data_IF_914602472095
#
_entry.id   IF_914602472095
#
_cell.length_a   1.000
_cell.length_b   1.000
_cell.length_c   1.000
_cell.angle_alpha   90.00
_cell.angle_beta   90.00
_cell.angle_gamma   90.00
#
_symmetry.space_group_name_H-M   'P 1'
#
loop_
_entity.id
_entity.type
_entity.pdbx_description
1 polymer ?
#
# COMPACT_ATOMS: atom_id res chain seq x y z
N UNK A 1 22.41 -0.59 13.91
CA UNK A 1 22.24 0.21 14.32
C UNK A 1 21.20 1.07 12.57
N UNK A 2 21.75 1.17 11.75
CA UNK A 2 20.62 1.03 10.94
C UNK A 2 18.80 1.19 10.81
N UNK A 3 18.99 -0.18 11.35
CA UNK A 3 17.51 -0.62 11.77
C UNK A 3 16.73 0.77 12.80
N UNK A 4 17.48 1.05 13.86
CA UNK A 4 17.05 1.93 14.90
C UNK A 4 16.77 3.33 14.18
N UNK A 5 18.11 3.89 12.77
CA UNK A 5 17.68 4.92 12.34
C UNK A 5 16.64 4.54 11.20
N UNK A 6 16.48 3.48 11.30
CA UNK A 6 14.86 3.82 9.91
C UNK A 6 13.82 3.47 10.40
N UNK A 7 13.82 3.01 11.64
CA UNK A 7 12.55 3.29 12.49
C UNK A 7 12.28 4.14 12.59
N UNK A 8 13.53 5.45 13.52
CA UNK A 8 13.36 6.59 13.78
C UNK A 8 12.98 8.04 12.95
N UNK A 9 13.61 7.39 11.21
CA UNK A 9 13.13 8.18 10.05
C UNK A 9 11.56 8.04 9.55
N UNK A 10 11.14 6.65 9.52
CA UNK A 10 9.73 6.56 9.53
C UNK A 10 9.08 7.18 10.14
N UNK A 11 9.04 6.70 11.24
CA UNK A 11 8.32 7.50 12.82
C UNK A 11 8.01 9.09 12.25
N UNK A 12 9.44 9.74 12.24
CA UNK A 12 9.53 11.15 11.63
C UNK A 12 8.84 11.49 10.39
N UNK A 13 9.12 10.67 9.36
CA UNK A 13 8.15 10.41 8.19
C UNK A 13 6.66 10.53 8.70
N UNK A 14 5.99 9.95 9.09
CA UNK A 14 4.64 10.20 9.53
C UNK A 14 4.37 11.07 10.62
N UNK A 15 5.25 11.64 11.38
CA UNK A 15 5.00 12.91 11.94
C UNK A 15 4.72 13.89 11.48
N UNK A 16 5.75 13.85 10.35
CA UNK A 16 5.67 15.25 9.61
C UNK A 16 4.52 15.04 8.63
N UNK A 17 4.32 14.42 8.09
CA UNK A 17 2.77 14.04 6.74
C UNK A 17 1.57 14.73 8.35
N UNK A 18 1.50 14.08 9.11
CA UNK A 18 0.60 14.63 10.01
C UNK A 18 0.17 16.18 10.20
N UNK A 19 1.70 16.36 10.55
CA UNK A 19 1.50 17.92 10.90
C UNK A 19 1.84 18.60 9.42
N UNK A 20 1.42 17.91 8.50
CA UNK A 20 1.67 18.80 7.14
C UNK A 20 -0.08 18.79 6.93
N UNK A 21 -0.68 18.01 6.98
CA UNK A 21 -2.06 17.24 7.32
C UNK A 21 -2.65 18.78 7.70
N UNK A 22 -2.83 18.64 9.01
CA UNK A 22 -2.67 19.86 10.07
C UNK A 22 -2.77 21.47 9.12
N UNK A 23 -1.52 21.64 8.84
CA UNK A 23 -1.40 22.93 8.31
C UNK A 23 -1.66 23.06 6.96
N UNK A 24 -2.47 22.05 6.45
CA UNK A 24 -3.37 21.92 5.51
C UNK A 24 -4.53 22.91 5.72
N UNK A 25 -5.45 22.43 6.67
CA UNK A 25 -6.27 22.76 7.55
C UNK A 25 -5.78 24.20 7.83
N UNK A 26 -4.99 24.80 8.75
CA UNK A 26 -4.66 25.85 9.19
C UNK A 26 -4.57 26.66 7.93
N UNK A 27 -3.36 26.52 7.26
CA UNK A 27 -3.26 27.58 5.92
C UNK A 27 -4.91 27.72 5.12
N UNK A 28 -5.50 26.87 4.79
CA UNK A 28 -6.58 27.19 4.06
C UNK A 28 -7.89 27.97 5.37
N UNK A 29 -7.83 28.01 6.17
CA UNK A 29 -8.88 28.85 7.30
C UNK A 29 -8.49 29.81 7.25
N UNK A 30 -6.84 30.48 7.20
CA UNK A 30 -6.20 31.65 7.81
C UNK A 30 -6.73 32.13 6.17
N UNK A 31 -6.64 31.61 5.30
CA UNK A 31 -6.98 32.42 3.31
C UNK A 31 -8.41 33.07 3.52
N UNK A 32 -8.87 32.18 4.17
CA UNK A 32 -11.05 32.13 4.41
C UNK A 32 -11.33 33.01 5.46
N UNK A 33 -10.18 33.90 6.46
CA UNK A 33 -10.16 34.43 7.23
C UNK A 33 -11.10 34.05 8.60
N UNK A 34 -10.76 32.69 8.89
CA UNK A 34 -11.17 31.87 9.95
C UNK A 34 -10.09 32.26 10.75
N UNK A 35 -10.46 32.06 12.28
CA UNK A 35 -9.58 32.54 12.99
C UNK A 35 -9.21 31.23 14.01
N UNK A 36 -7.88 30.92 13.47
CA UNK A 36 -7.43 29.60 14.26
C UNK A 36 -6.52 29.82 15.61
N UNK A 37 -6.52 29.16 16.40
CA UNK A 37 -5.95 29.70 17.80
C UNK A 37 -4.89 28.62 18.29
N UNK A 38 -4.33 27.30 17.92
CA UNK A 38 -3.72 26.56 18.38
C UNK A 38 -3.28 25.68 16.57
N UNK A 39 -2.18 25.71 16.60
CA UNK A 39 -1.26 24.45 15.90
C UNK A 39 -0.41 23.93 16.60
N UNK A 40 -0.75 22.65 16.89
CA UNK A 40 0.52 21.93 17.75
C UNK A 40 1.11 20.55 17.24
N UNK A 41 2.22 20.28 16.47
CA UNK A 41 2.62 18.81 17.00
C UNK A 41 2.66 17.70 18.32
N UNK A 42 1.92 16.63 18.78
CA UNK A 42 1.72 15.83 19.69
C UNK A 42 0.23 16.59 20.07
N UNK A 43 0.45 15.84 21.91
CA UNK A 43 -0.93 15.43 22.37
C UNK A 43 -0.28 15.89 23.65
N UNK A 44 -0.85 16.06 24.72
CA UNK A 44 -0.43 16.19 26.24
C UNK A 44 0.12 17.49 26.54
N UNK A 45 1.12 17.48 27.70
CA UNK A 45 1.88 18.74 28.56
C UNK A 45 2.46 19.00 27.45
N UNK A 46 2.48 20.93 27.23
CA UNK A 46 3.31 21.41 25.94
C UNK A 46 4.62 21.53 26.45
N UNK A 47 5.56 21.22 25.59
CA UNK A 47 7.07 21.15 26.05
C UNK A 47 7.45 22.83 25.56
N UNK A 48 7.27 22.96 24.50
CA UNK A 48 7.31 24.23 23.86
C UNK A 48 6.39 24.90 22.99
N UNK A 49 6.30 26.50 22.88
CA UNK A 49 5.07 27.12 22.05
C UNK A 49 5.85 28.73 22.03
N UNK A 50 5.23 29.03 21.01
CA UNK A 50 5.43 30.45 20.25
C UNK A 50 4.22 31.06 20.00
N UNK A 51 4.15 32.26 20.01
CA UNK A 51 2.96 32.90 19.28
C UNK A 51 3.47 33.72 18.26
N UNK A 52 2.38 33.68 16.80
CA UNK A 52 2.85 34.26 16.12
C UNK A 52 1.29 35.01 15.43
N UNK A 53 1.35 36.38 15.51
CA UNK A 53 -0.53 37.00 15.55
C UNK A 53 -1.37 36.06 16.61
N UNK A 54 -2.50 35.49 16.14
CA UNK A 54 -3.54 34.77 16.95
C UNK A 54 -3.36 33.58 17.16
N UNK A 55 -2.17 32.83 16.75
CA UNK A 55 -2.29 31.64 16.54
C UNK A 55 -1.07 31.05 17.26
N UNK A 56 -1.13 30.33 18.38
CA UNK A 56 0.20 29.47 19.22
C UNK A 56 0.62 28.46 18.61
N UNK A 57 1.48 28.22 18.56
CA UNK A 57 2.32 26.74 17.67
C UNK A 57 3.55 26.50 18.48
N UNK A 58 3.35 25.10 18.47
CA UNK A 58 4.01 24.40 19.85
C UNK A 58 4.68 22.57 19.49
N UNK A 59 5.45 22.28 20.20
CA UNK A 59 5.13 20.91 20.06
C UNK A 59 4.60 20.26 21.86
N UNK A 60 3.98 19.43 21.73
CA UNK A 60 3.70 18.32 23.17
C UNK A 60 4.16 17.19 23.25
N UNK A 61 4.21 16.80 24.43
CA UNK A 61 5.39 15.82 25.06
C UNK A 61 4.65 14.60 24.24
N UNK A 62 3.78 13.71 23.78
CA UNK A 62 2.93 12.86 22.84
C UNK A 62 3.28 13.03 21.84
N UNK A 63 4.05 12.23 20.88
CA UNK A 63 4.20 12.45 19.54
C UNK A 63 3.27 11.58 18.67
N UNK A 64 2.19 11.08 19.13
CA UNK A 64 0.48 10.60 18.94
C UNK A 64 0.28 11.68 17.33
N UNK A 65 0.45 11.96 16.70
CA UNK A 65 0.00 13.12 15.97
C UNK A 65 0.14 14.86 16.18
N UNK A 66 -1.03 15.18 15.67
CA UNK A 66 -0.96 16.71 15.52
C UNK A 66 -2.49 17.46 15.96
N UNK A 67 -2.79 18.92 16.15
CA UNK A 67 -4.16 19.16 15.63
C UNK A 67 -3.97 20.59 15.44
N UNK A 68 -4.97 20.85 14.99
CA UNK A 68 -5.49 22.61 14.59
C UNK A 68 -6.58 22.69 15.37
N UNK A 69 -6.52 24.10 16.21
CA UNK A 69 -7.61 24.60 16.88
C UNK A 69 -8.22 25.59 15.73
N UNK A 70 -9.35 25.43 15.10
CA UNK A 70 -10.05 26.47 14.38
C UNK A 70 -11.65 27.35 14.69
N UNK A 71 -11.56 28.12 15.20
CA UNK A 71 -12.56 28.24 15.72
C UNK A 71 -14.03 27.95 15.55
N UNK A 72 -14.97 27.58 16.18
CA UNK A 72 -16.24 27.05 15.84
C UNK A 72 -16.65 25.90 14.95
N UNK A 73 -15.40 24.96 14.65
CA UNK A 73 -15.38 24.29 14.25
C UNK A 73 -15.69 23.08 14.55
N UNK A 74 -16.21 22.83 15.58
CA UNK A 74 -16.92 21.75 16.40
C UNK A 74 -17.70 23.08 17.63
N UNK A 75 -19.28 22.67 17.62
CA UNK A 75 -20.41 22.56 18.57
C UNK A 75 -19.69 22.87 20.26
N UNK A 76 -18.52 22.16 20.47
CA UNK A 76 -18.33 21.54 21.94
C UNK A 76 -17.58 22.45 22.07
N UNK A 77 -16.67 23.74 21.25
CA UNK A 77 -15.97 24.36 22.03
C UNK A 77 -16.26 25.45 22.56
N UNK A 78 -15.74 26.24 23.59
CA UNK A 78 -16.07 27.53 24.19
C UNK A 78 -16.69 28.62 24.18
N UNK A 79 -17.58 29.24 24.70
CA UNK A 79 -18.32 30.52 24.15
C UNK A 79 -17.52 31.51 23.22
N UNK A 80 -17.79 31.68 21.88
CA UNK A 80 -17.59 32.77 21.36
C UNK A 80 -17.58 33.74 21.93
N UNK A 81 -16.16 34.32 21.89
CA UNK A 81 -16.46 35.85 21.85
C UNK A 81 -17.36 36.51 20.93
N UNK A 82 -18.16 37.42 21.06
CA UNK A 82 -18.96 38.24 20.16
C UNK A 82 -18.40 38.68 18.74
N UNK A 83 -17.00 39.06 19.40
CA UNK A 83 -15.87 39.54 17.89
C UNK A 83 -15.61 38.85 16.73
N UNK A 84 -15.69 37.59 17.36
CA UNK A 84 -14.98 36.65 16.78
C UNK A 84 -15.83 35.91 15.99
N UNK A 85 -16.93 36.09 16.24
CA UNK A 85 -18.39 35.06 16.15
C UNK A 85 -18.23 35.10 14.14
N UNK A 86 -18.03 36.30 13.81
CA UNK A 86 -17.99 36.63 12.35
C UNK A 86 -16.92 35.41 11.42
N UNK A 87 -15.96 35.11 12.06
CA UNK A 87 -14.74 34.39 11.97
C UNK A 87 -14.77 33.24 12.20
N UNK A 88 -15.94 32.50 13.13
CA UNK A 88 -16.40 31.70 13.24
C UNK A 88 -16.31 30.05 11.78
N UNK A 89 -15.63 29.37 11.98
CA UNK A 89 -15.99 28.17 10.75
C UNK A 89 -17.50 27.94 9.91
N UNK A 90 -17.46 27.75 11.39
CA UNK A 90 -19.52 27.77 10.88
C UNK A 90 -20.31 28.99 9.82
N UNK A 91 -19.59 30.25 10.30
CA UNK A 91 -20.16 31.37 9.37
C UNK A 91 -20.03 31.47 8.39
N UNK A 92 -19.05 30.56 7.42
CA UNK A 92 -18.55 30.27 6.29
C UNK A 92 -19.10 30.09 5.51
N UNK A 93 -18.85 29.84 4.36
CA UNK A 93 -19.95 29.59 3.60
C UNK A 93 -19.51 27.88 3.44
N UNK A 94 -20.43 26.91 2.70
CA UNK A 94 -20.08 25.43 2.52
C UNK A 94 -18.79 25.04 1.90
N UNK A 95 -18.68 26.04 0.53
CA UNK A 95 -17.39 25.22 0.05
C UNK A 95 -16.05 26.01 0.61
N UNK A 96 -16.03 27.34 1.55
CA UNK A 96 -14.60 26.96 1.97
C UNK A 96 -14.55 26.19 3.22
N UNK A 97 -16.01 26.00 3.92
CA UNK A 97 -15.34 24.69 5.06
C UNK A 97 -15.30 23.55 4.45
N UNK A 98 -15.15 22.97 3.01
CA UNK A 98 -15.37 21.99 2.48
C UNK A 98 -13.92 21.95 2.13
N UNK A 99 -13.45 23.02 1.55
CA UNK A 99 -12.00 23.19 1.02
C UNK A 99 -10.99 23.12 2.17
N UNK A 100 -11.45 23.76 3.41
CA UNK A 100 -10.80 23.53 5.01
C UNK A 100 -10.40 21.96 5.45
N UNK A 101 -12.09 21.20 5.32
CA UNK A 101 -11.61 19.89 5.94
C UNK A 101 -11.21 19.05 4.95
N UNK A 102 -10.56 19.36 3.71
CA UNK A 102 -10.26 18.57 2.21
C UNK A 102 -9.07 18.82 2.39
N UNK A 103 -8.15 20.03 2.99
CA UNK A 103 -7.02 20.41 2.91
C UNK A 103 -5.77 19.43 2.94
N UNK A 104 -6.57 19.23 4.34
CA UNK A 104 -5.60 17.76 5.20
C UNK A 104 -5.71 16.53 4.13
N UNK A 105 -6.48 16.19 4.23
CA UNK A 105 -6.25 14.92 2.93
C UNK A 105 -5.52 15.34 1.82
N UNK A 106 -5.98 16.71 1.30
CA UNK A 106 -4.87 16.41 0.16
C UNK A 106 -3.51 17.36 0.20
N UNK A 107 -2.89 17.50 1.51
CA UNK A 107 -1.67 17.39 1.81
C UNK A 107 -0.72 15.94 1.74
N UNK A 108 -1.86 14.37 2.36
CA UNK A 108 -1.32 13.69 2.33
C UNK A 108 -1.23 13.04 0.83
N UNK A 109 -2.33 13.25 -0.10
CA UNK A 109 -2.09 12.97 -1.51
C UNK A 109 -1.01 13.85 -2.41
N UNK A 110 -0.73 15.23 -1.92
CA UNK A 110 0.35 15.99 -2.62
C UNK A 110 1.80 15.40 -2.21
N UNK A 111 2.15 14.72 -1.06
CA UNK A 111 2.80 14.57 -0.69
C UNK A 111 3.38 12.86 -1.02
N UNK A 112 2.36 11.72 -1.27
CA UNK A 112 2.83 10.86 -1.90
C UNK A 112 3.06 11.36 -3.41
N UNK A 113 2.47 11.43 -4.15
CA UNK A 113 2.55 12.24 -5.33
C UNK A 113 4.61 12.77 -5.36
N UNK A 114 4.74 13.76 -4.54
CA UNK A 114 6.16 13.93 -4.42
C UNK A 114 6.98 13.29 -3.86
N UNK A 115 6.92 12.32 -2.97
CA UNK A 115 7.57 10.71 -2.84
C UNK A 115 7.78 10.16 -3.78
N UNK A 116 6.31 9.82 -4.86
CA UNK A 116 6.55 8.98 -5.95
C UNK A 116 7.23 8.87 -7.43
N UNK A 117 7.34 10.77 -6.87
CA UNK A 117 8.28 11.45 -8.25
C UNK A 117 9.19 11.02 -8.03
N UNK A 118 9.89 11.86 -6.76
CA UNK A 118 10.98 11.51 -6.13
C UNK A 118 11.82 10.05 -6.79
N UNK A 119 10.73 8.93 -6.41
CA UNK A 119 10.73 7.57 -6.63
C UNK A 119 11.44 7.09 -8.06
N UNK A 120 10.11 7.75 -9.05
CA UNK A 120 10.02 7.65 -10.21
C UNK A 120 11.05 7.58 -11.34
N UNK A 121 12.21 8.58 -10.33
CA UNK A 121 13.29 9.04 -11.36
C UNK A 121 14.29 8.38 -10.92
N UNK A 122 14.33 7.83 -9.28
CA UNK A 122 16.34 7.60 -8.55
C UNK A 122 16.20 5.85 -8.05
N UNK A 123 14.68 5.37 -7.69
CA UNK A 123 14.63 3.69 -7.67
C UNK A 123 13.86 3.24 -8.34
N UNK A 124 12.75 3.64 -9.86
CA UNK A 124 12.06 3.42 -9.95
C UNK A 124 10.62 3.25 -9.00
N UNK A 125 9.83 3.23 -9.95
CA UNK A 125 8.38 2.82 -9.36
C UNK A 125 8.01 1.14 -9.61
N UNK A 126 7.90 0.68 -8.15
CA UNK A 126 7.04 -0.61 -8.42
C UNK A 126 6.08 -1.00 -9.82
N UNK A 127 6.49 -2.12 -10.34
CA UNK A 127 5.90 -2.03 -11.84
C UNK A 127 4.50 -2.72 -11.42
N UNK A 128 3.47 -1.78 -11.66
CA UNK A 128 2.34 -2.70 -11.57
C UNK A 128 1.67 -3.93 -12.94
N UNK A 129 2.37 -4.33 -13.72
CA UNK A 129 2.57 -5.61 -13.87
C UNK A 129 2.67 -6.76 -13.33
N UNK A 130 3.31 -6.51 -12.13
CA UNK A 130 4.05 -7.49 -11.56
C UNK A 130 2.61 -7.92 -10.68
N UNK A 131 1.99 -7.39 -10.02
CA UNK A 131 0.40 -7.30 -9.32
C UNK A 131 -0.39 -7.86 -10.29
N UNK A 132 -0.30 -8.19 -11.61
CA UNK A 132 -1.52 -8.67 -12.20
C UNK A 132 -0.64 -9.96 -13.18
N UNK A 133 0.79 -10.38 -13.12
CA UNK A 133 1.24 -11.16 -13.74
C UNK A 133 0.89 -12.47 -13.45
N UNK A 134 0.46 -13.14 -14.30
CA UNK A 134 0.00 -14.42 -14.31
C UNK A 134 1.16 -15.34 -15.26
N UNK A 135 1.81 -16.50 -14.77
CA UNK A 135 3.41 -16.91 -15.25
C UNK A 135 2.83 -17.90 -16.64
N UNK A 136 1.13 -18.22 -16.62
CA UNK A 136 0.80 -19.66 -17.18
C UNK A 136 0.42 -18.41 -19.04
N UNK A 137 -0.22 -17.45 -18.56
CA UNK A 137 -0.16 -16.48 -19.71
C UNK A 137 0.64 -15.36 -20.24
N UNK A 138 2.16 -15.86 -19.40
CA UNK A 138 3.22 -15.05 -19.71
C UNK A 138 3.68 -14.90 -21.21
N UNK A 139 4.31 -14.44 -21.89
CA UNK A 139 5.23 -14.90 -23.63
C UNK A 139 6.25 -15.95 -23.18
N UNK A 140 6.29 -17.10 -23.33
CA UNK A 140 6.92 -18.38 -23.34
C UNK A 140 8.88 -17.41 -23.88
N UNK A 141 9.28 -16.49 -23.07
CA UNK A 141 10.68 -16.41 -22.56
C UNK A 141 11.31 -16.99 -21.36
N UNK A 142 12.22 -17.20 -21.56
CA UNK A 142 13.18 -18.12 -20.78
C UNK A 142 13.72 -17.07 -19.90
N UNK A 143 13.58 -17.01 -18.41
CA UNK A 143 13.89 -16.00 -17.67
C UNK A 143 15.25 -16.50 -16.70
N UNK A 144 15.17 -17.35 -15.84
CA UNK A 144 16.05 -18.01 -15.57
C UNK A 144 16.39 -19.86 -16.36
N UNK A 145 18.00 -19.87 -16.29
CA UNK A 145 17.69 -21.64 -16.69
C UNK A 145 18.89 -22.00 -15.01
N UNK A 146 18.08 -23.02 -15.03
CA UNK A 146 18.41 -23.93 -13.46
C UNK A 146 19.87 -24.64 -13.74
N UNK A 147 20.55 -24.77 -12.64
CA UNK A 147 21.96 -25.05 -12.98
C UNK A 147 21.37 -27.22 -12.52
N UNK A 148 20.61 -27.30 -11.84
CA UNK A 148 19.71 -28.96 -11.49
C UNK A 148 18.27 -28.61 -11.74
N UNK A 149 17.85 -29.99 -11.61
CA UNK A 149 16.10 -30.21 -11.50
C UNK A 149 16.54 -31.13 -10.04
N UNK A 150 15.34 -31.03 -9.44
CA UNK A 150 15.33 -30.89 -8.32
C UNK A 150 14.27 -31.79 -8.44
N UNK A 151 14.73 -33.73 -8.32
CA UNK A 151 13.62 -34.70 -8.10
C UNK A 151 12.19 -34.64 -7.43
N UNK A 152 12.33 -33.87 -6.14
CA UNK A 152 11.14 -33.94 -5.33
C UNK A 152 10.86 -32.64 -5.37
N UNK A 153 9.58 -32.34 -4.59
CA UNK A 153 8.94 -30.87 -4.37
C UNK A 153 9.42 -30.72 -3.14
N UNK A 154 10.62 -30.11 -2.51
CA UNK A 154 11.32 -29.61 -1.43
C UNK A 154 11.37 -27.94 -1.72
N UNK A 155 10.61 -27.36 -1.22
CA UNK A 155 10.43 -26.45 -1.22
C UNK A 155 10.82 -25.62 0.25
N UNK A 156 11.96 -24.39 0.43
CA UNK A 156 12.15 -23.93 1.66
C UNK A 156 11.06 -23.01 2.39
N UNK A 157 11.35 -22.40 3.43
CA UNK A 157 10.12 -21.70 3.88
C UNK A 157 9.75 -20.30 3.21
N UNK A 158 10.79 -20.32 2.15
CA UNK A 158 10.50 -18.88 1.46
C UNK A 158 9.55 -19.51 0.31
N UNK A 159 9.34 -20.50 -0.06
CA UNK A 159 8.40 -21.22 -0.90
C UNK A 159 9.10 -21.34 -2.68
N UNK A 160 10.63 -21.03 -2.30
CA UNK A 160 11.65 -21.66 -3.63
C UNK A 160 12.31 -22.87 -3.53
N UNK A 161 12.24 -23.46 -4.44
CA UNK A 161 13.56 -25.03 -4.84
C UNK A 161 14.82 -24.70 -3.67
N UNK A 162 14.71 -25.56 -3.23
CA UNK A 162 16.38 -25.72 -2.29
C UNK A 162 17.68 -25.68 -3.22
N UNK A 163 18.36 -25.56 -2.98
CA UNK A 163 19.95 -25.53 -3.95
C UNK A 163 20.16 -26.49 -4.37
N UNK A 164 20.99 -26.75 -5.57
CA UNK A 164 21.44 -28.15 -5.99
C UNK A 164 22.24 -28.84 -5.52
N UNK A 165 21.66 -29.90 -4.67
CA UNK A 165 22.85 -31.23 -4.20
C UNK A 165 23.70 -31.83 -5.76
N UNK A 166 24.90 -32.62 -5.07
CA UNK A 166 25.90 -32.83 -6.12
C UNK A 166 24.68 -33.86 -6.65
N UNK A 167 24.15 -34.43 -6.20
CA UNK A 167 23.23 -36.13 -6.62
C UNK A 167 22.18 -35.36 -7.34
N UNK A 168 21.90 -34.44 -7.87
CA UNK A 168 20.80 -33.94 -8.24
C UNK A 168 21.09 -33.41 -9.51
N UNK A 169 20.22 -34.16 -10.97
CA UNK A 169 20.68 -34.15 -12.04
C UNK A 169 20.66 -32.98 -12.71
N UNK A 170 21.68 -32.63 -13.77
CA UNK A 170 21.84 -31.35 -14.33
C UNK A 170 20.64 -30.86 -15.21
N UNK A 171 20.64 -29.52 -15.13
CA UNK A 171 19.71 -29.11 -15.99
C UNK A 171 19.60 -29.14 -17.18
N UNK A 172 18.48 -29.69 -17.78
CA UNK A 172 18.43 -30.17 -19.11
C UNK A 172 18.89 -28.80 -20.11
N UNK A 173 18.44 -27.71 -19.76
CA UNK A 173 18.01 -26.59 -20.38
C UNK A 173 19.43 -25.84 -20.61
N UNK A 174 20.28 -26.03 -19.39
CA UNK A 174 21.59 -25.77 -19.55
C UNK A 174 22.35 -26.37 -20.37
N UNK A 175 22.08 -27.71 -20.20
CA UNK A 175 23.00 -28.47 -21.13
C UNK A 175 22.81 -28.20 -22.58
N UNK A 176 21.46 -28.31 -22.76
CA UNK A 176 20.95 -27.76 -24.28
C UNK A 176 21.27 -26.21 -24.75
N UNK A 177 22.22 -25.35 -23.76
CA UNK A 177 22.39 -23.74 -24.45
C UNK A 177 21.54 -23.49 -24.58
N UNK A 178 20.56 -23.49 -23.94
CA UNK A 178 18.93 -22.12 -23.74
C UNK A 178 19.72 -21.34 -22.61
N UNK A 179 19.44 -20.40 -23.05
CA UNK A 179 19.88 -19.13 -21.73
C UNK A 179 18.82 -17.82 -21.33
N UNK A 180 18.90 -17.36 -20.42
CA UNK A 180 17.79 -16.36 -20.05
C UNK A 180 17.39 -15.05 -21.28
N UNK A 181 16.60 -15.05 -22.15
CA UNK A 181 15.97 -14.21 -22.93
C UNK A 181 15.94 -14.96 -24.27
N UNK A 182 15.69 -16.27 -24.17
CA UNK A 182 15.64 -16.99 -25.36
C UNK A 182 13.50 -17.14 -25.88
N UNK A 183 13.27 -17.01 -26.69
CA UNK A 183 11.75 -17.15 -26.83
C UNK A 183 11.66 -18.30 -27.46
N UNK A 184 10.65 -19.81 -26.28
CA UNK A 184 10.49 -20.71 -26.90
C UNK A 184 9.37 -20.58 -28.16
N UNK A 185 9.74 -21.35 -28.76
CA UNK A 185 8.53 -21.57 -30.37
C UNK A 185 8.10 -23.28 -30.52
N UNK A 186 9.01 -23.69 -30.20
CA UNK A 186 8.05 -25.26 -29.87
C UNK A 186 8.59 -26.27 -29.04
N UNK A 187 8.02 -27.26 -28.56
CA UNK A 187 8.77 -28.25 -27.60
C UNK A 187 8.16 -29.34 -27.78
N UNK A 188 9.06 -30.31 -28.55
CA UNK A 188 8.75 -31.88 -28.82
C UNK A 188 7.80 -31.53 -30.07
N UNK A 189 7.67 -30.84 -30.44
CA UNK A 189 6.98 -30.74 -31.79
C UNK A 189 5.67 -29.56 -31.76
N UNK A 190 5.49 -29.61 -30.48
CA UNK A 190 4.26 -29.04 -29.71
C UNK A 190 4.58 -27.16 -30.17
N UNK A 191 3.75 -26.59 -30.56
CA UNK A 191 3.99 -25.23 -31.26
C UNK A 191 3.49 -23.85 -29.95
N UNK A 192 4.25 -23.57 -29.20
CA UNK A 192 4.25 -22.93 -28.17
C UNK A 192 3.73 -21.14 -28.09
N UNK A 193 3.08 -20.71 -27.47
CA UNK A 193 2.13 -19.60 -27.78
C UNK A 193 2.32 -18.50 -26.01
N UNK A 194 2.37 -19.25 -24.78
CA UNK A 194 2.64 -18.71 -23.84
C UNK A 194 3.17 -19.44 -22.83
N UNK A 195 3.63 -19.26 -21.91
CA UNK A 195 4.50 -19.85 -20.29
C UNK A 195 3.74 -21.68 -20.40
N UNK A 196 2.39 -20.99 -20.56
CA UNK A 196 1.69 -22.75 -19.91
C UNK A 196 1.80 -23.41 -20.69
N UNK A 197 1.55 -23.29 -22.47
CA UNK A 197 1.83 -24.06 -23.56
C UNK A 197 3.20 -24.78 -23.07
N UNK A 198 4.27 -23.88 -22.62
CA UNK A 198 5.93 -24.86 -22.29
C UNK A 198 5.40 -25.42 -21.46
N UNK A 199 5.17 -25.30 -20.36
CA UNK A 199 4.39 -26.61 -18.95
C UNK A 199 3.55 -27.60 -19.46
N UNK A 200 2.49 -27.44 -20.67
CA UNK A 200 1.66 -28.78 -20.85
C UNK A 200 2.78 -29.42 -21.98
N UNK A 201 3.39 -29.02 -22.76
CA UNK A 201 4.61 -29.44 -23.50
C UNK A 201 5.74 -29.85 -22.93
N UNK A 202 6.22 -29.46 -22.03
CA UNK A 202 7.43 -29.86 -21.08
C UNK A 202 7.18 -30.98 -20.06
N UNK A 203 5.64 -30.99 -19.79
CA UNK A 203 5.47 -31.86 -18.46
C UNK A 203 4.55 -33.23 -19.23
N UNK A 204 4.31 -33.20 -20.25
CA UNK A 204 3.53 -34.48 -21.14
C UNK A 204 4.27 -35.03 -21.59
N UNK A 205 5.76 -34.69 -21.79
CA UNK A 205 6.64 -35.14 -22.65
C UNK A 205 7.11 -36.51 -21.97
N UNK A 206 7.73 -37.30 -22.33
CA UNK A 206 8.44 -38.41 -21.94
C UNK A 206 9.84 -38.20 -21.65
N UNK A 207 10.33 -38.51 -20.29
CA UNK A 207 11.67 -37.98 -20.07
C UNK A 207 13.01 -38.66 -21.24
N UNK A 208 13.96 -37.63 -21.51
CA UNK A 208 14.72 -37.82 -22.46
C UNK A 208 14.78 -36.94 -23.35
N UNK A 209 15.38 -37.01 -24.63
CA UNK A 209 16.15 -36.31 -25.69
C UNK A 209 14.81 -35.70 -26.56
N UNK A 210 14.34 -33.97 -26.18
CA UNK A 210 13.40 -33.72 -26.90
C UNK A 210 13.78 -32.40 -27.62
N UNK A 211 13.19 -31.67 -28.83
CA UNK A 211 13.75 -31.12 -29.30
C UNK A 211 12.97 -29.86 -29.27
N UNK A 212 13.81 -28.71 -29.05
CA UNK A 212 13.85 -27.38 -28.71
C UNK A 212 14.01 -26.38 -29.94
N UNK A 213 12.97 -25.66 -30.23
CA UNK A 213 13.02 -24.83 -31.36
C UNK A 213 12.44 -23.22 -30.29
N UNK A 214 14.25 -22.36 -30.40
CA UNK A 214 14.00 -20.86 -29.85
C UNK A 214 14.33 -20.21 -31.01
N UNK A 215 14.11 -19.09 -30.72
CA UNK A 215 14.53 -17.63 -30.84
C UNK A 215 15.74 -16.97 -30.48
N UNK A 216 16.70 -16.41 -31.13
CA UNK A 216 17.85 -16.20 -29.98
C UNK A 216 17.68 -14.61 -30.91
N UNK A 217 17.98 -13.17 -30.06
CA UNK A 217 17.90 -12.34 -31.57
C UNK A 217 17.39 -12.03 -32.56
N UNK A 218 16.44 -12.66 -32.79
CA UNK A 218 15.68 -12.92 -34.06
C UNK A 218 16.12 -13.80 -34.93
N UNK A 219 17.09 -14.68 -34.53
CA UNK A 219 17.51 -16.32 -35.14
C UNK A 219 16.24 -17.40 -34.63
N UNK A 220 15.93 -18.23 -35.32
CA UNK A 220 15.44 -19.56 -34.78
C UNK A 220 16.60 -20.62 -34.98
N UNK A 221 16.80 -21.24 -34.02
CA UNK A 221 17.32 -22.18 -33.65
C UNK A 221 16.78 -23.08 -33.16
N UNK A 222 17.68 -24.61 -33.50
CA UNK A 222 17.17 -25.88 -32.88
C UNK A 222 18.30 -26.39 -31.61
N UNK A 223 17.93 -26.92 -30.68
CA UNK A 223 18.55 -28.01 -29.69
C UNK A 223 17.59 -28.86 -29.14
N UNK A 224 18.72 -29.73 -28.57
CA UNK A 224 18.13 -30.95 -27.77
C UNK A 224 18.29 -30.74 -26.34
N UNK A 225 16.98 -31.20 -25.46
CA UNK A 225 17.01 -30.94 -24.33
C UNK A 225 16.69 -32.83 -23.47
N UNK A 226 17.51 -32.82 -22.89
CA UNK A 226 17.38 -34.18 -22.53
C UNK A 226 16.48 -34.54 -20.94
N UNK A 227 15.51 -34.42 -21.07
CA UNK A 227 14.02 -33.97 -19.86
C UNK A 227 14.14 -35.04 -18.84
N UNK A 228 14.16 -34.46 -17.36
CA UNK A 228 14.48 -35.55 -16.51
C UNK A 228 13.09 -35.78 -15.39
N UNK A 229 13.13 -36.75 -15.41
CA UNK A 229 11.61 -36.88 -14.61
C UNK A 229 11.76 -35.78 -13.02
N UNK A 230 10.75 -35.62 -12.89
CA UNK A 230 10.42 -34.95 -11.07
C UNK A 230 9.00 -34.96 -10.57
N UNK A 231 8.41 -34.81 -9.17
CA UNK A 231 7.42 -34.68 -8.48
C UNK A 231 6.97 -33.29 -8.38
N UNK A 232 5.97 -32.90 -9.34
CA UNK A 232 5.71 -31.76 -9.31
C UNK A 232 3.68 -31.68 -9.22
N UNK A 233 3.41 -30.52 -8.55
CA UNK A 233 1.97 -30.66 -8.11
C UNK A 233 1.19 -30.48 -9.50
N UNK A 234 -0.02 -30.44 -10.02
CA UNK A 234 -0.69 -29.80 -11.27
C UNK A 234 -0.49 -27.91 -10.83
N UNK A 235 -0.28 -27.54 -12.35
CA UNK A 235 -0.17 -26.27 -12.66
C UNK A 235 -1.58 -25.42 -11.87
N UNK A 236 -1.14 -24.64 -11.01
CA UNK A 236 -1.75 -23.35 -10.99
C UNK A 236 -2.96 -23.90 -9.41
N UNK A 237 -2.22 -25.79 -9.03
CA UNK A 237 -2.72 -25.87 -7.24
C UNK A 237 -1.14 -26.21 -6.59
N UNK A 238 -0.79 -25.64 -5.81
CA UNK A 238 0.01 -25.34 -5.44
C UNK A 238 0.47 -26.85 -4.29
N UNK A 239 -1.19 -26.95 -3.34
CA UNK A 239 -1.47 -28.18 -2.83
C UNK A 239 -2.04 -29.28 -3.13
N UNK A 240 -1.36 -29.88 -4.21
CA UNK A 240 -2.35 -30.64 -5.26
C UNK A 240 -1.09 -31.82 -4.92
N UNK A 241 -2.02 -33.02 -5.43
CA UNK A 241 -1.01 -34.18 -5.17
C UNK A 241 -0.33 -34.07 -6.08
N UNK A 242 0.83 -34.57 -5.68
CA UNK A 242 2.35 -34.69 -6.48
C UNK A 242 2.13 -35.86 -7.35
N UNK A 243 2.59 -35.30 -8.92
CA UNK A 243 2.56 -36.39 -10.32
C UNK A 243 4.15 -36.19 -10.84
N UNK A 244 4.18 -37.20 -11.45
CA UNK A 244 5.58 -37.64 -11.67
C UNK A 244 5.30 -36.91 -13.43
N UNK A 245 6.44 -35.74 -13.53
CA UNK A 245 5.99 -35.36 -14.64
C UNK A 245 7.20 -35.33 -15.29
N UNK A 246 8.08 -34.68 -16.36
CA UNK A 246 9.10 -34.40 -16.89
C UNK A 246 9.25 -32.58 -16.60
N UNK A 247 10.67 -32.64 -16.53
CA UNK A 247 11.14 -30.87 -16.38
C UNK A 247 12.29 -30.64 -17.24
N UNK A 248 12.45 -29.78 -17.39
CA UNK A 248 13.70 -28.83 -18.29
C UNK A 248 14.51 -27.78 -17.27
N UNK A 249 13.98 -27.43 -16.70
CA UNK A 249 14.76 -26.34 -15.65
C UNK A 249 15.03 -25.19 -16.26
N UNK A 250 13.73 -24.51 -16.37
CA UNK A 250 13.71 -23.15 -17.05
C UNK A 250 12.42 -22.19 -16.07
N UNK A 251 12.50 -21.23 -15.52
CA UNK A 251 11.36 -19.94 -15.07
C UNK A 251 11.08 -19.47 -16.18
N UNK A 252 9.92 -18.73 -16.13
CA UNK A 252 9.35 -17.31 -16.82
C UNK A 252 10.21 -16.22 -16.67
N UNK A 253 10.81 -15.29 -17.67
CA UNK A 253 10.67 -14.44 -17.12
C UNK A 253 10.29 -13.10 -16.75
N UNK A 254 10.07 -13.02 -15.51
CA UNK A 254 9.40 -11.96 -14.93
C UNK A 254 9.45 -10.12 -15.40
N UNK A 255 8.29 -9.53 -15.37
CA UNK A 255 8.49 -8.43 -15.50
C UNK A 255 9.63 -7.48 -14.54
N UNK A 256 10.22 -6.88 -14.94
CA UNK A 256 11.06 -5.52 -14.57
C UNK A 256 10.21 -5.38 -12.81
N UNK A 257 11.37 -5.78 -12.16
CA UNK A 257 10.47 -5.14 -10.56
C UNK A 257 10.32 -3.44 -10.33
N UNK A 258 10.67 -2.73 -10.96
CA UNK A 258 10.83 -1.18 -11.12
C UNK A 258 10.18 -0.93 -12.84
N UNK A 259 10.20 0.43 -12.46
CA UNK A 259 9.73 1.27 -13.82
C UNK A 259 10.73 2.35 -13.36
N UNK A 260 11.74 2.56 -14.47
CA UNK A 260 12.43 4.46 -14.32
C UNK A 260 12.07 4.96 -15.17
N UNK A 261 11.56 6.62 -14.94
CA UNK A 261 10.85 7.21 -15.83
C UNK A 261 11.93 8.68 -15.74
N UNK A 262 12.46 9.10 -17.35
CA UNK A 262 12.37 10.87 -17.15
C UNK A 262 11.67 11.50 -16.67
N UNK A 263 12.75 12.75 -15.83
CA UNK A 263 11.74 13.96 -15.17
C UNK A 263 10.68 13.93 -15.36
N UNK A 264 10.27 14.25 -16.97
CA UNK A 264 8.88 14.58 -17.81
C UNK A 264 8.22 14.08 -17.24
N UNK A 265 8.61 12.33 -17.65
CA UNK A 265 7.40 11.43 -17.24
C UNK A 265 6.94 11.16 -15.97
N UNK A 266 7.78 11.29 -15.13
CA UNK A 266 7.79 11.14 -13.95
C UNK A 266 6.74 12.26 -13.14
N UNK A 267 6.20 12.85 -13.51
CA UNK A 267 5.15 13.85 -13.37
C UNK A 267 3.84 12.53 -13.41
N UNK A 268 3.00 12.72 -14.66
CA UNK A 268 1.61 11.84 -15.05
C UNK A 268 2.15 10.34 -14.43
N UNK A 269 3.44 9.69 -13.82
CA UNK A 269 3.50 8.04 -13.71
C UNK A 269 3.40 8.39 -11.81
N UNK A 270 3.87 9.39 -11.42
CA UNK A 270 3.59 9.64 -10.24
C UNK A 270 2.28 9.72 -9.68
N UNK A 271 1.69 10.88 -10.60
CA UNK A 271 0.02 11.23 -10.29
C UNK A 271 -1.09 9.59 -10.32
N UNK A 272 -0.37 8.70 -11.97
CA UNK A 272 -0.89 7.98 -12.44
C UNK A 272 -0.84 6.49 -10.72
N UNK A 273 0.26 6.72 -10.26
CA UNK A 273 0.78 5.62 -9.15
C UNK A 273 -0.07 6.00 -7.89
N UNK A 274 -0.43 7.04 -7.64
CA UNK A 274 -1.41 7.64 -6.53
C UNK A 274 -2.74 7.44 -6.42
N UNK A 275 -3.23 7.42 -8.11
CA UNK A 275 -4.49 6.83 -8.40
C UNK A 275 -4.87 5.19 -8.20
N UNK A 276 -3.88 4.45 -8.56
CA UNK A 276 -3.58 2.84 -8.46
C UNK A 276 -3.59 3.04 -6.90
N UNK A 277 -2.50 3.73 -6.16
CA UNK A 277 -2.64 3.10 -4.99
C UNK A 277 -4.01 3.65 -4.04
N UNK A 278 -4.73 4.33 -4.75
CA UNK A 278 -6.29 4.96 -3.91
C UNK A 278 -6.97 3.59 -4.22
N UNK A 279 -7.31 3.13 -5.51
CA UNK A 279 -7.71 1.84 -5.62
C UNK A 279 -7.45 1.04 -4.98
N UNK A 280 -6.37 0.51 -4.90
CA UNK A 280 -5.90 -0.75 -3.80
C UNK A 280 -6.28 -0.50 -2.27
N UNK A 281 -6.39 1.10 -1.58
CA UNK A 281 -6.57 1.11 -0.82
C UNK A 281 -8.00 0.82 -0.83
N UNK A 282 -8.77 1.04 -1.09
CA UNK A 282 -10.32 0.68 -0.97
C UNK A 282 -10.66 -0.76 -1.28
N UNK A 283 -9.61 -1.54 -2.02
CA UNK A 283 -9.67 -2.82 -2.40
C UNK A 283 -9.40 -3.06 -0.65
N UNK A 284 -8.03 -2.93 -0.23
CA UNK A 284 -8.05 -3.20 1.07
C UNK A 284 -8.82 -2.64 2.17
N UNK A 285 -9.57 -1.95 2.55
CA UNK A 285 -10.55 -1.46 3.20
C UNK A 285 -11.77 -2.23 3.13
N UNK A 286 -12.33 -2.97 1.56
CA UNK A 286 -13.54 -3.64 1.70
C UNK A 286 -12.70 -5.02 1.73
N UNK A 287 -11.98 -5.56 1.97
CA UNK A 287 -11.58 -7.05 2.26
C UNK A 287 -11.21 -6.86 3.85
N UNK A 288 -10.54 -6.00 4.25
CA UNK A 288 -10.29 -5.40 5.37
C UNK A 288 -11.30 -6.48 6.74
N UNK A 289 -12.88 -6.97 7.05
CA UNK A 289 -13.65 -7.35 7.42
C UNK A 289 -13.10 -9.00 7.15
N UNK A 290 -13.04 -9.77 6.62
CA UNK A 290 -11.85 -11.18 6.33
C UNK A 290 -10.56 -11.05 6.74
N UNK A 291 -9.52 -10.00 7.02
CA UNK A 291 -8.56 -10.43 7.92
C UNK A 291 -8.80 -10.33 9.13
N UNK A 292 -9.74 -9.70 9.78
CA UNK A 292 -9.80 -10.28 11.07
C UNK A 292 -9.43 -11.31 11.83
N UNK A 293 -10.16 -12.47 11.42
CA UNK A 293 -9.68 -13.67 11.95
C UNK A 293 -8.53 -14.16 11.71
N UNK A 294 -7.88 -13.81 10.72
CA UNK A 294 -6.58 -14.32 10.54
C UNK A 294 -5.25 -13.08 11.16
N UNK A 295 -6.00 -12.14 11.85
CA UNK A 295 -5.44 -11.16 12.70
C UNK A 295 -5.09 -12.06 13.98
N UNK A 296 -6.04 -13.04 14.72
CA UNK A 296 -6.72 -13.59 15.59
C UNK A 296 -5.71 -14.98 15.63
N UNK A 297 -5.97 -15.44 14.65
CA UNK A 297 -4.95 -16.21 14.24
C UNK A 297 -3.26 -16.31 14.61
N UNK A 298 -3.17 -15.43 14.12
CA UNK A 298 -1.49 -14.82 14.14
C UNK A 298 -0.97 -14.28 15.56
N UNK A 299 -2.37 -13.66 16.62
CA UNK A 299 -1.87 -13.66 17.87
C UNK A 299 -1.77 -14.97 18.41
N UNK A 300 -2.46 -15.93 18.37
CA UNK A 300 -2.57 -17.23 18.68
C UNK A 300 -1.40 -18.10 18.48
N UNK A 301 -0.45 -17.62 17.64
CA UNK A 301 0.52 -17.95 17.54
C UNK A 301 0.94 -18.99 15.94
N UNK A 302 -0.34 -18.79 14.98
CA UNK A 302 -0.25 -19.00 13.68
C UNK A 302 0.77 -18.27 12.89
N UNK A 303 0.76 -18.71 11.98
CA UNK A 303 1.71 -17.98 10.62
C UNK A 303 0.83 -16.74 10.34
N UNK A 304 1.33 -15.46 10.17
CA UNK A 304 0.77 -14.39 10.07
C UNK A 304 0.95 -14.34 8.11
N UNK A 305 -0.48 -14.00 8.03
CA UNK A 305 -0.72 -13.78 6.30
C UNK A 305 -0.22 -12.29 6.30
N UNK A 306 0.92 -12.52 5.32
CA UNK A 306 1.43 -10.98 4.84
C UNK A 306 0.47 -10.08 4.18
N UNK A 307 -0.69 -10.19 4.02
CA UNK A 307 -1.70 -9.70 3.47
C UNK A 307 -2.70 -8.59 4.59
N UNK A 308 -2.16 -9.27 6.21
CA UNK A 308 -2.75 -8.66 7.02
C UNK A 308 -2.81 -7.17 7.84
N UNK A 309 -3.45 -6.51 7.77
CA UNK A 309 -3.18 -5.21 8.57
C UNK A 309 -2.12 -4.88 9.57
N UNK A 310 -1.13 -4.26 8.77
CA UNK A 310 -0.24 -3.78 10.16
C UNK A 310 -0.64 -2.39 11.10
N UNK A 311 -0.10 -2.35 12.13
CA UNK A 311 -0.32 -0.56 12.94
C UNK A 311 1.35 0.34 12.37
N UNK A 312 0.70 1.34 13.02
CA UNK A 312 2.07 2.37 12.35
C UNK A 312 3.34 1.79 13.02
N UNK A 313 3.18 1.23 13.80
CA UNK A 313 4.69 0.50 14.74
C UNK A 313 4.91 -0.88 13.71
N UNK A 314 4.01 -1.55 13.26
CA UNK A 314 4.38 -2.54 12.00
C UNK A 314 5.03 -2.08 10.90
N UNK A 315 4.70 -0.65 10.29
CA UNK A 315 4.90 -0.30 9.09
C UNK A 315 6.02 0.53 9.25
N UNK A 316 6.14 1.24 10.64
CA UNK A 316 7.89 1.88 11.43
C UNK A 316 9.05 0.43 11.37
N UNK A 317 8.68 -0.64 11.83
CA UNK A 317 9.78 -1.78 11.78
C UNK A 317 10.23 -1.94 10.67
N UNK A 318 9.09 -2.30 9.82
CA UNK A 318 9.32 -2.41 8.50
C UNK A 318 10.49 -1.25 7.61
N UNK A 319 9.80 -0.13 8.03
CA UNK A 319 11.04 0.64 7.14
C UNK A 319 12.06 0.75 7.95
N UNK A 320 11.98 -0.06 9.32
CA UNK A 320 13.43 -0.26 10.02
C UNK A 320 14.53 -1.21 9.07
N UNK A 321 13.88 -2.41 9.08
CA UNK A 321 13.99 -3.26 7.86
C UNK A 321 15.00 -2.93 6.59
N UNK A 322 13.59 -2.53 5.99
CA UNK A 322 13.83 -1.28 4.70
C UNK A 322 15.50 -1.00 4.49
N UNK A 323 15.54 -0.07 5.94
CA UNK A 323 16.97 0.66 6.18
C UNK A 323 17.94 -0.12 6.26
N UNK A 324 18.08 -0.96 6.81
CA UNK A 324 19.20 -2.10 7.49
C UNK A 324 19.49 -3.04 5.99
N UNK A 325 18.53 -3.48 5.21
CA UNK A 325 18.65 -4.44 4.33
C UNK A 325 18.96 -3.30 3.36
N UNK A 326 19.12 -2.23 2.82
CA UNK A 326 19.52 -0.88 1.83
C UNK A 326 18.19 -1.08 1.05
N UNK A 327 17.23 -0.96 1.30
CA UNK A 327 15.87 -1.38 0.18
C UNK A 327 15.24 0.44 0.35
N UNK A 328 15.63 0.97 -0.30
CA UNK A 328 14.74 2.66 -0.18
C UNK A 328 13.75 2.73 -1.02
N UNK A 329 13.55 1.86 -2.14
CA UNK A 329 12.11 1.73 -2.73
C UNK A 329 10.98 1.53 -1.81
N UNK A 330 11.37 0.20 -0.64
CA UNK A 330 10.24 -0.39 -0.31
C UNK A 330 10.18 0.62 1.14
N UNK A 331 11.15 1.52 1.71
CA UNK A 331 10.89 1.98 2.43
C UNK A 331 10.04 3.66 2.19
N UNK A 332 10.61 4.34 0.91
CA UNK A 332 9.82 5.11 0.36
C UNK A 332 8.25 4.69 0.13
N UNK A 333 8.27 3.62 -1.06
CA UNK A 333 6.91 3.21 -1.25
C UNK A 333 5.80 2.72 0.07
N UNK A 334 5.73 2.35 0.65
CA UNK A 334 5.33 2.47 2.37
C UNK A 334 5.14 3.41 2.96
N UNK A 335 6.08 4.55 3.08
CA UNK A 335 5.70 6.15 3.51
C UNK A 335 4.83 6.86 2.31
N UNK A 336 4.70 6.77 1.09
CA UNK A 336 3.72 7.18 0.24
C UNK A 336 2.20 6.30 -0.01
N UNK A 337 2.64 5.08 0.04
CA UNK A 337 1.35 4.00 0.23
C UNK A 337 0.52 4.62 1.69
N UNK A 338 1.13 4.87 2.34
CA UNK A 338 0.55 5.30 4.03
C UNK A 338 0.03 6.43 3.92
N UNK A 339 1.03 7.65 3.26
CA UNK A 339 0.33 9.03 2.78
C UNK A 339 -1.25 8.50 2.45
N UNK A 340 -1.54 8.13 1.05
CA UNK A 340 -2.56 7.24 0.76
C UNK A 340 -3.17 7.12 1.42
N UNK A 341 -2.89 5.82 1.64
CA UNK A 341 -4.43 5.30 2.79
C UNK A 341 -4.59 6.07 3.71
N UNK A 342 -3.62 7.15 5.05
CA UNK A 342 -4.20 8.41 5.61
C UNK A 342 -5.35 9.08 5.01
N UNK A 343 -5.19 9.78 3.63
CA UNK A 343 -5.61 10.60 3.04
C UNK A 343 -7.07 10.21 2.74
N UNK A 344 -6.89 9.19 1.90
CA UNK A 344 -8.64 8.10 2.02
C UNK A 344 -9.27 8.28 2.87
N UNK A 345 -8.51 7.28 3.89
CA UNK A 345 -9.48 6.90 5.26
C UNK A 345 -9.81 8.42 6.05
N UNK A 346 -9.46 9.65 5.97
CA UNK A 346 -9.64 10.59 6.53
C UNK A 346 -10.73 11.51 5.78
N UNK A 347 -10.75 10.91 4.49
CA UNK A 347 -12.54 11.54 3.78
C UNK A 347 -13.49 10.83 3.90
N UNK A 348 -13.14 9.59 4.63
CA UNK A 348 -14.52 8.63 5.17
C UNK A 348 -15.73 9.36 5.79
N UNK A 349 -17.13 9.44 5.32
CA UNK A 349 -18.13 10.19 5.75
C UNK A 349 -18.33 9.76 6.94
N UNK A 350 -17.40 9.46 8.07
CA UNK A 350 -17.88 9.10 9.31
C UNK A 350 -16.63 10.06 10.65
N UNK A 351 -17.61 10.45 11.63
CA UNK A 351 -17.37 11.26 13.01
C UNK A 351 -16.02 10.30 13.60
N UNK A 352 -14.99 10.65 13.96
CA UNK A 352 -14.66 11.78 14.06
C UNK A 352 -13.40 12.34 12.87
N UNK A 353 -13.48 11.26 11.92
CA UNK A 353 -12.58 11.94 10.32
C UNK A 353 -13.42 13.44 9.93
N UNK A 354 -12.34 13.65 8.94
CA UNK A 354 -12.78 15.17 8.36
C UNK A 354 -14.18 15.16 7.40
N UNK A 355 -13.89 13.84 6.52
CA UNK A 355 -15.09 13.96 5.68
C UNK A 355 -16.50 13.41 6.38
N UNK A 356 -16.18 12.78 7.76
CA UNK A 356 -17.64 13.28 9.14
C UNK A 356 -18.31 14.51 8.95
N UNK A 357 -17.20 15.29 8.69
CA UNK A 357 -17.22 16.90 8.89
C UNK A 357 -17.76 17.46 7.89
N UNK A 358 -17.30 16.70 6.28
CA UNK A 358 -17.85 17.22 5.36
C UNK A 358 -19.66 16.61 5.07
N UNK A 359 -19.18 15.23 5.45
CA UNK A 359 -20.49 15.18 5.37
C UNK A 359 -21.98 15.54 6.12
N UNK A 360 -21.91 16.03 7.40
CA UNK A 360 -22.72 16.91 7.93
C UNK A 360 -23.09 18.52 7.09
N UNK A 361 -21.91 18.91 7.14
CA UNK A 361 -22.20 20.67 6.36
C UNK A 361 -22.74 20.17 4.87
N UNK A 362 -22.76 19.36 4.27
CA UNK A 362 -23.75 19.06 3.07
C UNK A 362 -25.19 18.17 3.33
N UNK A 363 -25.26 17.60 4.62
CA UNK A 363 -26.33 17.28 4.66
C UNK A 363 -26.66 18.32 5.52
N UNK A 364 -26.33 19.22 6.09
CA UNK A 364 -27.38 20.86 6.89
C UNK A 364 -27.66 21.35 5.38
N UNK A 365 -26.91 21.70 4.09
CA UNK A 365 -27.05 22.67 2.92
C UNK A 365 -28.31 21.61 2.31
N UNK A 366 -28.33 20.25 2.30
CA UNK A 366 -29.70 19.47 1.33
C UNK A 366 -30.77 20.32 2.46
N UNK A 367 -30.33 19.85 3.84
CA UNK A 367 -31.74 19.76 4.61
C UNK A 367 -32.61 21.32 4.39
N UNK A 368 -31.27 22.22 4.10
CA UNK A 368 -31.54 23.71 4.86
C UNK A 368 -32.67 24.06 2.80
N UNK A 369 -32.17 23.46 2.16
CA UNK A 369 -32.58 23.84 0.71
C UNK A 369 -33.72 23.13 0.94
N UNK A 370 -34.14 22.19 0.81
CA UNK A 370 -35.46 21.32 0.98
C UNK A 370 -36.57 22.07 1.85
N UNK A 371 -36.03 22.42 3.26
CA UNK A 371 -37.03 23.37 3.64
C UNK A 371 -37.34 24.44 3.11
N UNK A 372 -36.33 24.96 2.56
CA UNK A 372 -36.67 26.17 1.98
C UNK A 372 -37.91 26.38 0.35
N UNK A 373 -37.56 24.69 0.18
CA UNK A 373 -38.36 24.72 -1.44
C UNK A 373 -39.91 24.42 -1.02
N UNK A 374 -40.12 24.03 0.73
CA UNK A 374 -41.19 23.56 0.97
C UNK A 374 -42.26 24.74 1.85
N UNK A 375 -40.95 26.24 1.97
CA UNK A 375 -41.60 27.08 3.07
C UNK A 375 -41.57 26.75 4.06
N UNK A 376 -40.92 25.96 4.55
CA UNK A 376 -40.60 26.20 5.74
C UNK A 376 -39.11 26.62 6.83
N UNK A 377 -39.45 26.87 8.00
CA UNK A 377 -38.25 28.09 8.42
C UNK A 377 -37.14 26.54 8.43
N UNK A 378 -35.78 27.29 8.14
CA UNK A 378 -34.89 27.03 7.84
C UNK A 378 -34.40 25.91 9.04
N UNK A 379 -34.12 24.62 9.27
CA UNK A 379 -33.65 23.69 10.50
C UNK A 379 -32.42 23.75 11.03
N UNK A 380 -31.81 24.77 10.89
CA UNK A 380 -30.41 24.83 11.41
C UNK A 380 -29.55 24.31 11.74
N UNK A 381 -28.47 24.20 12.40
CA UNK A 381 -26.90 23.33 12.25
C UNK A 381 -27.55 21.84 12.89
N UNK A 382 -27.34 21.20 13.06
CA UNK A 382 -26.96 19.32 13.23
C UNK A 382 -26.47 19.70 14.82
N UNK A 383 -27.44 18.78 15.53
CA UNK A 383 -26.60 18.73 16.92
C UNK A 383 -25.74 17.93 17.07
N UNK A 384 -24.53 18.37 17.34
CA UNK A 384 -23.45 16.66 17.78
C UNK A 384 -23.63 16.10 18.21
N UNK A 385 -24.24 17.06 19.77
CA UNK A 385 -24.38 15.36 20.87
C UNK A 385 -25.48 14.52 20.06
N UNK A 386 -26.19 14.48 19.41
CA UNK A 386 -27.22 13.20 19.09
C UNK A 386 -26.00 12.47 18.35
N UNK A 387 -25.02 12.93 17.48
CA UNK A 387 -23.82 11.77 16.69
C UNK A 387 -22.89 11.19 18.13
N UNK A 388 -22.80 12.02 19.20
CA UNK A 388 -22.01 11.31 20.37
C UNK A 388 -21.93 9.84 19.89
N UNK A 389 -23.18 9.11 20.16
CA UNK A 389 -23.26 7.67 20.51
C UNK A 389 -22.21 6.89 19.50
N UNK A 390 -22.88 7.29 17.70
CA UNK A 390 -22.20 6.78 16.62
C UNK A 390 -20.67 7.18 16.85
N UNK A 391 -20.40 8.70 17.37
CA UNK A 391 -18.64 8.87 17.08
C UNK A 391 -18.04 7.99 18.48
N UNK A 392 -18.54 7.92 19.27
CA UNK A 392 -18.06 6.43 20.17
C UNK A 392 -17.52 5.23 19.79
N UNK A 393 -19.11 4.55 18.83
CA UNK A 393 -18.82 3.35 18.28
C UNK A 393 -17.51 3.51 17.48
N UNK A 394 -17.94 4.40 16.54
CA UNK A 394 -16.46 4.22 15.63
C UNK A 394 -15.46 4.32 16.06
N UNK A 395 -15.18 5.69 17.44
CA UNK A 395 -13.90 5.38 18.47
C UNK A 395 -13.46 4.00 18.66
N UNK A 396 -14.20 3.17 19.53
CA UNK A 396 -14.52 1.98 19.86
C UNK A 396 -14.02 0.81 18.97
N UNK A 397 -14.57 0.86 17.75
CA UNK A 397 -14.42 -0.08 16.58
C UNK A 397 -12.71 0.34 16.37
N UNK A 398 -12.26 1.26 15.74
CA UNK A 398 -11.15 1.73 15.62
C UNK A 398 -9.95 1.56 16.56
N UNK A 399 -10.60 2.16 17.68
CA UNK A 399 -9.04 1.78 18.85
C UNK A 399 -9.51 0.59 19.46
N UNK A 400 -10.16 -0.19 19.11
CA UNK A 400 -10.24 -1.93 19.34
C UNK A 400 -9.17 -2.63 18.34
N UNK A 401 -9.49 -1.93 17.29
CA UNK A 401 -8.52 -2.69 15.17
C UNK A 401 -7.44 -2.26 15.78
N UNK A 402 -6.59 -1.26 16.20
CA UNK A 402 -5.68 -0.22 16.32
C UNK A 402 -4.43 -1.07 17.27
N UNK A 403 -5.61 -1.92 18.55
CA UNK A 403 -5.08 -2.49 19.39
C UNK A 403 -4.42 -3.92 19.10
N UNK A 404 -5.59 -4.47 18.02
CA UNK A 404 -5.27 -5.87 17.95
C UNK A 404 -4.31 -5.76 16.64
N UNK A 405 -4.10 -4.71 15.74
CA UNK A 405 -3.12 -4.94 14.74
C UNK A 405 -1.62 -4.71 15.59
N UNK A 406 -1.82 -4.03 16.61
CA UNK A 406 0.19 -3.74 17.71
C UNK A 406 0.21 -5.04 18.24
N UNK A 407 -0.85 -5.55 18.24
CA UNK A 407 -0.84 -6.68 19.49
C UNK A 407 -0.25 -7.49 18.01
N UNK A 408 -0.67 -7.95 17.43
CA UNK A 408 -0.40 -8.76 16.20
C UNK A 408 1.35 -8.29 15.77
N UNK A 409 1.44 -7.01 15.75
CA UNK A 409 2.85 -6.59 15.08
C UNK A 409 3.82 -6.85 16.15
N UNK A 410 3.18 -6.99 17.22
CA UNK A 410 4.51 -7.29 18.61
C UNK A 410 5.02 -8.53 18.80
N UNK A 411 3.36 -9.51 18.85
CA UNK A 411 3.73 -10.90 19.27
C UNK A 411 4.57 -11.74 17.85
N UNK A 412 3.87 -11.12 16.61
CA UNK A 412 4.12 -11.53 15.53
C UNK A 412 4.33 -10.70 14.17
N UNK A 413 5.08 -10.47 13.85
CA UNK A 413 5.39 -8.97 13.38
C UNK A 413 5.58 -10.01 11.42
N UNK A 414 5.37 -8.98 10.78
CA UNK A 414 5.97 -8.91 9.52
C UNK A 414 6.66 -8.89 9.02
N UNK A 415 8.14 -9.51 8.52
CA UNK A 415 9.52 -9.64 8.57
C UNK A 415 9.74 -9.35 7.02
N UNK A 416 10.43 -8.39 6.36
CA UNK A 416 11.11 -8.38 5.03
C UNK A 416 12.02 -9.57 4.61
N UNK A 417 12.80 -9.86 6.07
CA UNK A 417 13.74 -11.55 5.64
C UNK A 417 14.05 -11.75 6.58
#
# INVERSE_FOLDING_TARGET
>A
MMFAFGVFLFALGIMVSVCLHEAGHLITAKRFGMKATQYFAGFGPTLWSFRRGETEYGVKAIPAGGFVKILGMTPLEDKLAPEDEHRAFWRKPVWQRTIVLVAGSATHFLLAVLIFFGMAFTTGLPNPALATFEAVDAAPVVGEVSECVIPGYDLTDEGAFRDCAAEDPAGPAKAAGLRPGDLLVSVGGTPITNYGDVLEAVRSSPAGPTEVVYERAGERRTTTADLVETQRPPVGQADGELQTVSAIGISVALPDGTLDYGVAAAVPASVWYVGQTVEQTFQAIARFPSKVPKLLDAISGQDRDPETPISVVGASRIGGEAAELGLPIVFLALLGGLNVFIGVFNLFPLLPLDGGHVAIIWFERVRSWWAARKGRPDPGRVDYNKLLPVTYVVLLLFGGLTLLTLTADIVNPIRLG
#
